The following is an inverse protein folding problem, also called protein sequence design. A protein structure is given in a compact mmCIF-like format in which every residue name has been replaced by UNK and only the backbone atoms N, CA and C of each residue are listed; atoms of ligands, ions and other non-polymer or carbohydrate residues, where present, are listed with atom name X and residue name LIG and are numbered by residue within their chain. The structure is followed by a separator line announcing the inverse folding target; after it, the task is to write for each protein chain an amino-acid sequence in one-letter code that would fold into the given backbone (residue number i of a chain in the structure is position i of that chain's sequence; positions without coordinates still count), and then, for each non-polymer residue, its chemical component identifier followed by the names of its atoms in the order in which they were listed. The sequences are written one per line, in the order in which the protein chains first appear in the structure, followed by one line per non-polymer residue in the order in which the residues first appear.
data_IF_557194121866
#
_entry.id   IF_557194121866
#
_cell.length_a   1.000
_cell.length_b   1.000
_cell.length_c   1.000
_cell.angle_alpha   90.00
_cell.angle_beta   90.00
_cell.angle_gamma   90.00
#
_symmetry.space_group_name_H-M   'P 1'
#
loop_
_entity.id
_entity.type
_entity.pdbx_description
1 polymer ?
#
# COMPACT_ATOMS: atom_id res chain seq x y z
N UNK A 1 -8.17 -17.51 22.81
CA UNK A 1 -9.17 -17.06 22.06
C UNK A 1 -8.52 -15.11 21.99
N UNK A 2 -7.62 -14.82 22.93
CA UNK A 2 -7.20 -13.27 22.55
C UNK A 2 -6.32 -13.39 21.58
N UNK A 3 -5.23 -14.46 21.29
CA UNK A 3 -4.52 -14.23 19.95
C UNK A 3 -5.74 -13.88 18.60
N UNK A 4 -6.56 -14.80 18.45
CA UNK A 4 -7.74 -14.66 17.34
C UNK A 4 -7.90 -13.46 17.53
N UNK A 5 -8.49 -12.47 18.58
CA UNK A 5 -9.01 -11.29 18.47
C UNK A 5 -8.16 -10.08 18.65
N UNK A 6 -6.86 -10.45 18.88
CA UNK A 6 -5.87 -9.55 18.50
C UNK A 6 -5.51 -9.05 17.18
N UNK A 7 -5.24 -10.55 16.58
CA UNK A 7 -5.10 -10.51 14.92
C UNK A 7 -6.49 -9.69 14.55
N UNK A 8 -7.74 -10.12 14.60
CA UNK A 8 -8.82 -9.70 14.21
C UNK A 8 -8.84 -7.68 14.23
N UNK A 9 -8.23 -7.61 15.04
CA UNK A 9 -8.74 -5.87 16.03
C UNK A 9 -7.26 -5.32 14.57
N UNK A 10 -6.01 -6.00 14.43
CA UNK A 10 -4.72 -5.30 13.81
C UNK A 10 -5.43 -5.51 12.73
N UNK A 11 -5.88 -6.75 11.81
CA UNK A 11 -6.50 -6.19 10.53
C UNK A 11 -7.42 -5.06 10.41
N UNK A 12 -8.32 -5.00 11.00
CA UNK A 12 -9.45 -4.20 11.18
C UNK A 12 -8.30 -2.79 11.07
N UNK A 13 -7.49 -2.37 12.04
CA UNK A 13 -7.30 -1.28 12.30
C UNK A 13 -5.88 -0.75 11.14
N UNK A 14 -5.56 -1.85 10.48
CA UNK A 14 -4.49 -1.68 9.05
C UNK A 14 -5.51 -1.58 7.88
N UNK A 15 -6.62 -2.02 7.71
CA UNK A 15 -7.78 -1.76 6.73
C UNK A 15 -7.99 0.06 7.06
N UNK A 16 -8.27 0.68 8.26
CA UNK A 16 -8.67 1.83 8.43
C UNK A 16 -7.72 2.78 7.59
N UNK A 17 -6.21 2.35 8.16
CA UNK A 17 -5.02 3.44 7.70
C UNK A 17 -4.86 3.37 6.35
N UNK A 18 -4.98 1.97 5.70
CA UNK A 18 -5.30 1.64 4.48
C UNK A 18 -6.41 3.03 3.98
N UNK A 19 -7.79 2.68 4.29
CA UNK A 19 -9.04 3.83 3.57
C UNK A 19 -8.25 5.71 3.72
N UNK A 20 -7.95 5.39 5.03
CA UNK A 20 -7.14 6.51 5.23
C UNK A 20 -6.16 7.50 4.46
N UNK A 21 -5.16 6.87 4.47
CA UNK A 21 -4.38 6.83 3.44
C UNK A 21 -4.47 7.26 2.09
N UNK A 22 -4.96 6.26 1.46
CA UNK A 22 -5.49 6.63 0.12
C UNK A 22 -6.68 7.96 -0.02
N UNK A 23 -7.52 8.01 0.71
CA UNK A 23 -8.65 9.17 0.38
C UNK A 23 -8.10 10.29 1.08
N UNK A 24 -7.18 10.59 2.29
CA UNK A 24 -6.50 11.59 2.83
C UNK A 24 -5.18 11.69 2.57
N UNK A 25 -4.44 11.29 2.19
CA UNK A 25 -2.88 11.81 2.54
C UNK A 25 -2.48 11.21 0.94
N UNK A 26 -2.73 10.05 -0.15
CA UNK A 26 -2.60 10.14 -1.31
C UNK A 26 -2.54 11.34 -2.14
N UNK A 27 -3.71 12.11 -1.75
CA UNK A 27 -3.88 13.94 -2.42
C UNK A 27 -2.84 14.55 -1.95
N UNK A 28 -2.39 14.32 -1.21
CA UNK A 28 -1.22 15.93 -0.25
C UNK A 28 0.10 15.19 -0.60
N UNK A 29 0.07 14.26 -0.98
CA UNK A 29 2.04 14.24 -1.18
C UNK A 29 2.95 14.79 -2.15
N UNK A 30 2.21 14.69 -3.36
CA UNK A 30 2.70 14.74 -4.64
C UNK A 30 3.12 16.28 -4.97
N UNK A 31 3.12 16.91 -4.03
CA UNK A 31 3.01 18.74 -4.60
C UNK A 31 4.06 19.26 -4.91
N UNK A 32 5.63 18.30 -4.44
CA UNK A 32 6.46 18.85 -4.84
C UNK A 32 6.65 18.44 -6.82
N UNK A 33 6.34 17.04 -7.45
CA UNK A 33 6.45 16.88 -8.50
C UNK A 33 5.22 17.48 -9.28
N UNK A 34 4.15 17.77 -9.02
CA UNK A 34 3.12 18.42 -9.42
C UNK A 34 3.81 20.30 -9.66
N UNK A 35 4.95 20.68 -9.09
CA UNK A 35 5.56 22.26 -9.27
C UNK A 35 6.78 21.85 -10.09
N UNK A 36 7.13 20.61 -9.93
CA UNK A 36 8.88 20.66 -11.09
C UNK A 36 7.86 20.02 -12.33
N UNK A 37 6.52 19.23 -12.53
CA UNK A 37 6.10 19.04 -13.69
C UNK A 37 5.85 20.83 -14.71
N UNK A 38 5.27 22.09 -13.52
CA UNK A 38 4.90 23.04 -14.10
C UNK A 38 6.29 24.05 -14.28
N UNK A 39 7.37 23.37 -13.99
CA UNK A 39 8.57 23.87 -13.92
C UNK A 39 8.97 23.36 -15.28
N UNK A 40 8.49 22.39 -15.96
CA UNK A 40 8.92 21.85 -17.18
C UNK A 40 9.89 20.38 -16.90
N UNK A 41 9.71 19.89 -15.71
CA UNK A 41 10.99 19.01 -15.25
C UNK A 41 9.97 17.68 -16.39
N UNK A 42 10.40 17.16 -16.50
CA UNK A 42 9.26 15.69 -16.86
C UNK A 42 9.91 14.00 -15.97
N UNK A 43 9.97 13.37 -15.74
CA UNK A 43 9.93 12.18 -15.06
C UNK A 43 10.96 11.10 -16.46
N UNK A 44 11.91 10.16 -15.81
CA UNK A 44 12.53 9.60 -17.04
C UNK A 44 13.23 8.29 -16.22
N UNK A 45 12.21 7.64 -16.26
CA UNK A 45 12.19 5.99 -15.68
C UNK A 45 13.08 5.37 -16.51
N UNK A 46 14.49 4.71 -16.02
CA UNK A 46 15.19 3.96 -16.12
C UNK A 46 14.67 2.37 -16.33
N UNK A 47 14.07 2.15 -15.71
CA UNK A 47 12.88 0.74 -14.93
C UNK A 47 11.23 1.20 -15.17
N UNK A 48 10.86 0.47 -15.63
CA UNK A 48 9.33 0.15 -15.66
C UNK A 48 8.66 -0.52 -14.53
N UNK A 49 8.48 0.34 -13.42
CA UNK A 49 7.85 -0.40 -12.39
C UNK A 49 6.74 -1.00 -12.68
N UNK A 50 6.61 -2.66 -12.18
CA UNK A 50 4.86 -3.72 -12.57
C UNK A 50 4.04 -2.53 -11.82
N UNK A 51 4.15 -1.49 -11.03
CA UNK A 51 2.88 -0.07 -10.70
C UNK A 51 3.70 0.75 -10.15
N UNK A 52 3.42 1.40 -11.33
CA UNK A 52 3.87 2.87 -11.51
C UNK A 52 3.16 3.48 -10.55
N UNK A 53 3.46 4.69 -9.64
CA UNK A 53 3.07 5.58 -8.37
C UNK A 53 1.86 4.42 -7.33
N UNK A 54 2.43 3.59 -6.88
CA UNK A 54 1.70 2.48 -6.20
C UNK A 54 0.04 1.96 -7.33
N UNK A 55 -0.20 2.69 -8.46
CA UNK A 55 -1.22 2.73 -9.05
C UNK A 55 -1.68 1.22 -10.12
N UNK A 56 -3.21 1.42 -10.63
CA UNK A 56 -2.95 -0.19 -11.43
C UNK A 56 -3.16 0.25 -12.79
N UNK A 57 -2.17 0.20 -13.22
CA UNK A 57 -2.00 0.25 -14.93
C UNK A 57 -3.03 -0.21 -15.54
N UNK A 58 -4.35 1.19 -16.41
CA UNK A 58 -5.18 1.05 -17.08
C UNK A 58 -6.33 1.84 -15.92
N UNK A 59 -6.28 1.95 -14.91
CA UNK A 59 -7.17 2.43 -13.65
C UNK A 59 -6.48 3.31 -12.74
N UNK A 60 -5.57 4.08 -13.48
CA UNK A 60 -4.67 5.38 -12.87
C UNK A 60 -6.01 6.24 -12.12
N UNK A 61 -5.55 6.90 -10.98
CA UNK A 61 -6.61 8.04 -10.35
C UNK A 61 -7.83 7.62 -9.60
N UNK A 62 -8.29 6.03 -10.05
CA UNK A 62 -9.45 5.19 -9.30
C UNK A 62 -8.71 4.48 -7.69
N UNK A 63 -9.86 5.86 -6.90
CA UNK A 63 -9.92 5.51 -5.26
C UNK A 63 -10.05 3.75 -5.09
N UNK A 64 -10.97 3.46 -5.63
CA UNK A 64 -11.98 1.90 -5.59
C UNK A 64 -10.32 1.08 -5.81
N UNK A 65 -9.82 1.67 -7.34
CA UNK A 65 -8.64 0.14 -7.24
C UNK A 65 -7.72 0.33 -6.49
N UNK A 66 -7.31 1.67 -6.22
CA UNK A 66 -6.29 1.77 -5.46
C UNK A 66 -6.22 1.47 -3.70
N UNK A 67 -7.85 1.84 -3.21
CA UNK A 67 -7.88 1.22 -2.16
C UNK A 67 -7.88 -0.38 -2.20
N UNK A 68 -8.04 -0.95 -3.40
CA UNK A 68 -8.03 -2.39 -3.35
C UNK A 68 -6.73 -2.86 -3.39
N UNK A 69 -5.78 -2.55 -4.61
CA UNK A 69 -4.87 -2.93 -4.40
C UNK A 69 -3.70 -2.61 -2.94
N UNK A 70 -3.87 -1.60 -2.01
CA UNK A 70 -3.70 -1.23 -1.15
C UNK A 70 -3.89 -2.48 -0.23
N UNK A 71 -5.52 -2.63 0.22
CA UNK A 71 -5.57 -3.77 1.07
C UNK A 71 -5.08 -4.83 0.41
N UNK A 72 -4.74 -5.35 -0.49
CA UNK A 72 -4.20 -6.45 -1.54
C UNK A 72 -2.91 -7.14 -0.46
N UNK A 73 -1.86 -5.98 -0.94
CA UNK A 73 -0.77 -5.58 -0.46
C UNK A 73 -0.63 -5.97 0.89
N UNK A 74 -1.04 -5.15 1.32
CA UNK A 74 -1.54 -5.01 3.23
C UNK A 74 -1.53 -6.56 3.76
N UNK A 75 -2.31 -7.79 3.11
CA UNK A 75 -3.02 -8.80 3.54
C UNK A 75 -1.55 -9.54 2.92
N UNK A 76 -1.12 -9.74 1.70
CA UNK A 76 0.22 -10.63 1.19
C UNK A 76 1.01 -10.36 2.72
N UNK A 77 1.68 -9.03 2.66
CA UNK A 77 3.15 -8.89 3.54
C UNK A 77 2.59 -9.44 4.98
N UNK A 78 1.39 -8.86 5.79
CA UNK A 78 0.78 -9.90 7.07
C UNK A 78 1.04 -10.88 6.70
N UNK A 79 0.66 -12.00 5.35
CA UNK A 79 0.82 -13.41 5.61
C UNK A 79 2.11 -13.71 5.28
N UNK A 80 2.65 -12.96 4.79
CA UNK A 80 4.63 -13.43 4.32
C UNK A 80 4.68 -13.16 5.81
N UNK A 81 4.53 -12.31 6.92
CA UNK A 81 5.16 -11.95 7.62
C UNK A 81 4.56 -12.72 9.35
N UNK A 82 3.55 -13.38 9.19
CA UNK A 82 2.83 -14.38 9.95
C UNK A 82 3.47 -15.60 9.43
N UNK A 83 3.60 -16.11 8.35
CA UNK A 83 4.39 -17.30 7.77
C UNK A 83 5.46 -17.27 8.17
N UNK A 84 6.35 -16.77 7.97
CA UNK A 84 7.67 -16.46 8.73
C UNK A 84 7.83 -16.57 9.92
N UNK A 85 7.50 -16.32 10.97
CA UNK A 85 7.23 -15.68 12.12
C UNK A 85 6.81 -17.44 13.08
N UNK A 86 5.54 -17.87 11.76
CA UNK A 86 5.54 -19.26 12.72
C UNK A 86 6.80 -20.26 11.77
N UNK A 87 7.44 -20.05 10.60
CA UNK A 87 8.17 -21.25 9.89
C UNK A 87 9.73 -20.59 11.34
N UNK A 88 9.86 -19.80 11.46
CA UNK A 88 11.07 -19.45 12.54
C UNK A 88 10.75 -19.89 14.06
N UNK A 89 9.53 -19.79 14.69
CA UNK A 89 9.38 -20.52 15.86
C UNK A 89 9.17 -22.09 15.91
N UNK A 90 9.27 -22.77 14.70
CA UNK A 90 9.34 -24.14 14.24
C UNK A 90 11.15 -24.91 14.50
N UNK A 91 11.59 -23.55 14.19
CA UNK A 91 13.24 -24.05 14.05
C UNK A 91 14.52 -23.54 15.45
N UNK A 92 13.24 -22.81 16.47
CA UNK A 92 13.77 -22.45 17.56
C UNK A 92 13.28 -23.63 18.72
#
# INVERSE_FOLDING_TARGET
MENKKMIIIGIIVSIIFVIVGCTLLSTSAETLDKIAEELGASEASIWHSPLPDYEIPGFEGNLIANIGISILFTLIIFLISFGLGKALRRRV
#
